data_IF_824721162999
#
_entry.id   IF_824721162999
#
_cell.length_a   1.000
_cell.length_b   1.000
_cell.length_c   1.000
_cell.angle_alpha   90.00
_cell.angle_beta   90.00
_cell.angle_gamma   90.00
#
_symmetry.space_group_name_H-M   'P 1'
#
loop_
_entity.id
_entity.type
_entity.pdbx_description
1 polymer ?
#
# COMPACT_ATOMS: atom_id res chain seq x y z
N UNK A 1 -28.07 2.01 -38.63
CA UNK A 1 -28.48 1.52 -37.26
C UNK A 1 -27.86 0.60 -36.98
N UNK A 2 -27.18 0.68 -35.59
CA UNK A 2 -26.46 -0.20 -35.07
C UNK A 2 -26.94 -0.96 -34.06
N UNK A 3 -27.14 -2.38 -35.02
CA UNK A 3 -27.71 -3.48 -34.59
C UNK A 3 -26.48 -3.79 -33.02
N UNK A 4 -26.66 -4.12 -31.65
CA UNK A 4 -26.36 -4.52 -30.74
C UNK A 4 -26.24 -6.16 -30.85
N UNK A 5 -25.34 -6.26 -31.50
CA UNK A 5 -25.09 -7.92 -31.43
C UNK A 5 -24.82 -8.49 -29.99
N UNK A 6 -25.73 -9.32 -29.50
CA UNK A 6 -25.49 -9.73 -28.58
C UNK A 6 -24.90 -11.57 -28.42
N UNK A 7 -23.39 -10.98 -28.06
CA UNK A 7 -23.02 -12.56 -27.58
C UNK A 7 -23.20 -13.19 -26.59
N UNK A 8 -23.28 -14.61 -26.12
CA UNK A 8 -23.36 -15.58 -24.85
C UNK A 8 -21.42 -15.87 -25.12
N UNK A 9 -21.55 -15.97 -24.14
CA UNK A 9 -19.90 -16.54 -23.60
C UNK A 9 -19.93 -17.70 -22.55
N UNK A 10 -19.29 -18.21 -21.94
CA UNK A 10 -18.52 -19.11 -20.57
C UNK A 10 -18.07 -19.07 -19.98
N UNK A 11 -17.88 -18.35 -18.59
CA UNK A 11 -16.77 -18.16 -17.64
C UNK A 11 -16.84 -19.37 -16.61
N UNK A 12 -15.16 -20.13 -16.42
CA UNK A 12 -15.00 -21.04 -15.69
C UNK A 12 -13.97 -20.99 -15.32
N UNK A 13 -13.77 -22.17 -14.68
CA UNK A 13 -12.40 -22.87 -13.95
C UNK A 13 -11.38 -23.13 -15.15
N UNK A 14 -9.99 -22.89 -14.81
CA UNK A 14 -8.99 -23.60 -16.33
C UNK A 14 -8.66 -24.71 -15.46
N UNK A 15 -8.56 -25.90 -16.10
CA UNK A 15 -7.84 -27.02 -14.80
C UNK A 15 -6.73 -27.19 -15.86
N UNK A 16 -6.17 -26.21 -16.99
CA UNK A 16 -4.54 -26.26 -17.15
C UNK A 16 -3.69 -25.35 -16.46
N UNK A 17 -4.17 -24.65 -15.98
CA UNK A 17 -3.29 -23.71 -14.95
C UNK A 17 -2.64 -24.50 -14.30
N UNK A 18 -0.80 -23.80 -13.93
CA UNK A 18 -0.02 -24.31 -13.93
C UNK A 18 0.88 -23.29 -12.60
N UNK A 19 1.24 -23.35 -11.51
CA UNK A 19 1.93 -22.77 -10.81
C UNK A 19 2.65 -21.32 -11.31
N UNK A 20 2.24 -20.50 -10.55
CA UNK A 20 3.11 -18.82 -10.50
C UNK A 20 4.48 -19.30 -10.04
N UNK A 21 5.11 -18.92 -10.65
CA UNK A 21 6.60 -19.04 -10.44
C UNK A 21 7.37 -17.47 -10.02
N UNK A 22 7.65 -16.94 -8.81
CA UNK A 22 8.73 -15.71 -8.42
C UNK A 22 9.78 -16.11 -7.61
N UNK A 23 10.66 -15.07 -8.85
CA UNK A 23 12.18 -14.92 -7.93
C UNK A 23 12.16 -13.77 -7.23
N UNK A 24 12.64 -13.92 -5.74
CA UNK A 24 12.76 -13.22 -5.01
C UNK A 24 14.52 -12.91 -4.40
N UNK A 25 14.66 -11.52 -4.99
CA UNK A 25 16.03 -11.21 -4.38
C UNK A 25 16.13 -10.21 -3.09
N UNK A 26 16.15 -10.24 -2.08
CA UNK A 26 16.31 -9.42 -0.98
C UNK A 26 18.06 -8.92 -0.65
N UNK A 27 18.49 -8.04 0.06
CA UNK A 27 19.50 -7.33 0.67
C UNK A 27 19.42 -6.14 1.54
N UNK A 28 19.78 -6.44 3.01
CA UNK A 28 19.86 -5.38 3.84
C UNK A 28 20.72 -5.39 4.53
N UNK A 29 20.75 -4.02 5.85
CA UNK A 29 21.99 -3.42 6.42
C UNK A 29 21.02 -3.59 7.86
N UNK A 30 21.61 -3.75 9.19
CA UNK A 30 21.36 -3.49 10.33
C UNK A 30 21.87 -2.66 10.66
N UNK A 31 22.15 -1.50 11.62
CA UNK A 31 23.56 -1.16 12.43
C UNK A 31 22.76 -0.61 13.13
N UNK A 32 23.52 -0.68 14.84
CA UNK A 32 23.13 -1.11 15.82
C UNK A 32 24.02 -0.38 16.87
N UNK A 33 25.02 1.14 16.91
CA UNK A 33 25.60 1.36 17.25
C UNK A 33 25.94 1.51 18.62
N UNK A 34 27.06 0.37 19.28
CA UNK A 34 26.98 0.24 20.95
C UNK A 34 27.91 1.30 21.32
N UNK A 35 28.08 2.68 20.75
CA UNK A 35 28.63 3.86 21.62
C UNK A 35 27.78 4.80 21.33
N UNK A 36 26.31 4.28 21.52
CA UNK A 36 25.24 5.31 20.99
C UNK A 36 24.87 5.75 22.65
N UNK A 37 24.64 5.07 23.13
CA UNK A 37 24.14 5.20 24.55
C UNK A 37 25.38 6.18 25.55
N UNK A 38 26.65 5.73 25.04
CA UNK A 38 27.98 6.36 25.96
C UNK A 38 28.24 8.00 25.50
N UNK A 39 27.12 8.22 24.47
CA UNK A 39 27.70 9.42 23.63
C UNK A 39 26.51 10.45 24.06
N UNK A 40 25.14 9.92 23.68
CA UNK A 40 24.30 10.78 23.54
C UNK A 40 22.94 9.88 24.96
N UNK A 41 21.82 9.52 24.74
CA UNK A 41 21.05 8.35 25.79
C UNK A 41 20.48 7.71 24.98
N UNK A 42 20.35 6.32 25.53
CA UNK A 42 19.33 5.13 25.53
C UNK A 42 19.73 4.75 23.97
N UNK A 43 18.74 4.09 23.27
CA UNK A 43 19.46 3.01 22.12
C UNK A 43 18.92 3.30 20.82
N UNK A 44 19.55 3.12 19.96
CA UNK A 44 19.19 3.05 18.36
C UNK A 44 19.51 2.08 17.80
N UNK A 45 18.60 1.98 16.73
CA UNK A 45 18.78 0.58 15.46
C UNK A 45 17.93 1.27 14.67
N UNK A 46 18.83 0.70 13.33
CA UNK A 46 19.03 1.19 12.29
C UNK A 46 18.63 0.19 11.16
N UNK A 47 17.77 0.01 10.25
CA UNK A 47 17.53 -0.82 9.09
C UNK A 47 17.77 -0.14 7.62
N UNK A 48 17.83 -0.83 7.04
CA UNK A 48 17.41 -0.54 5.34
C UNK A 48 17.33 -2.32 4.60
N UNK A 49 16.73 -1.89 4.11
CA UNK A 49 16.21 -3.56 3.39
C UNK A 49 15.84 -2.82 1.73
N UNK A 50 16.49 -3.71 0.79
CA UNK A 50 15.85 -3.91 -0.83
C UNK A 50 15.21 -5.16 -1.22
N UNK A 51 14.08 -4.77 -1.86
CA UNK A 51 13.82 -6.40 -1.89
C UNK A 51 13.02 -5.94 -3.74
N UNK A 52 13.33 -7.33 -4.36
CA UNK A 52 12.76 -7.48 -5.65
C UNK A 52 12.06 -8.55 -6.06
N UNK A 53 11.03 -8.41 -6.65
CA UNK A 53 10.54 -9.31 -6.96
C UNK A 53 9.78 -9.73 -8.11
N UNK A 54 10.39 -10.74 -9.24
CA UNK A 54 9.58 -10.97 -10.31
C UNK A 54 8.47 -12.15 -9.98
N UNK A 55 7.68 -11.83 -10.53
CA UNK A 55 6.35 -13.41 -10.49
C UNK A 55 5.88 -13.07 -12.01
N UNK A 56 6.25 -14.41 -12.44
CA UNK A 56 6.07 -14.47 -13.60
C UNK A 56 4.87 -15.50 -13.46
N UNK A 57 4.08 -15.61 -14.98
CA UNK A 57 3.22 -16.42 -15.09
C UNK A 57 1.76 -16.24 -14.26
N UNK A 58 1.64 -15.44 -13.48
CA UNK A 58 0.37 -15.08 -12.61
C UNK A 58 -0.82 -15.79 -13.03
N UNK A 59 -1.78 -15.90 -12.42
CA UNK A 59 -3.14 -16.36 -12.37
C UNK A 59 -3.78 -15.10 -12.45
N UNK A 60 -4.42 -14.38 -13.91
CA UNK A 60 -5.21 -13.71 -14.20
C UNK A 60 -6.71 -13.67 -14.69
N UNK A 61 -7.21 -12.92 -15.27
CA UNK A 61 -8.67 -13.38 -15.84
C UNK A 61 -8.75 -12.32 -16.96
N UNK A 62 -8.90 -12.42 -18.29
CA UNK A 62 -9.28 -11.22 -18.94
C UNK A 62 -10.61 -11.75 -19.68
N UNK A 63 -11.30 -10.35 -20.16
CA UNK A 63 -12.21 -10.47 -20.34
C UNK A 63 -12.18 -10.77 -22.07
N UNK A 64 -13.37 -10.38 -22.46
CA UNK A 64 -13.52 -10.92 -24.13
C UNK A 64 -12.56 -9.92 -25.18
N UNK A 65 -12.91 -8.47 -24.55
CA UNK A 65 -11.76 -7.90 -25.86
C UNK A 65 -10.61 -7.69 -25.19
N UNK A 66 -10.18 -8.06 -24.45
CA UNK A 66 -8.94 -7.95 -23.64
C UNK A 66 -8.04 -8.97 -24.15
N UNK A 67 -8.92 -10.25 -24.19
CA UNK A 67 -8.35 -11.78 -25.02
C UNK A 67 -8.43 -11.33 -26.74
N UNK A 68 -9.68 -10.48 -27.14
CA UNK A 68 -9.28 -10.07 -28.42
C UNK A 68 -8.05 -9.15 -29.07
N UNK A 69 -7.63 -8.59 -27.71
CA UNK A 69 -6.37 -7.27 -28.20
C UNK A 69 -5.55 -7.95 -28.14
N UNK A 70 -5.31 -8.83 -26.97
CA UNK A 70 -3.78 -9.79 -26.52
C UNK A 70 -4.01 -10.85 -28.12
N UNK A 71 -5.22 -11.33 -28.69
CA UNK A 71 -4.55 -12.38 -29.68
C UNK A 71 -4.16 -11.77 -30.96
N UNK A 72 -4.77 -10.32 -30.76
CA UNK A 72 -4.38 -9.45 -32.51
C UNK A 72 -3.12 -8.60 -32.35
N UNK A 73 -3.08 -8.33 -30.93
CA UNK A 73 -1.63 -7.54 -30.97
C UNK A 73 -0.19 -7.98 -30.68
N UNK A 74 -0.21 -9.22 -30.10
CA UNK A 74 0.77 -9.81 -29.53
C UNK A 74 1.27 -11.00 -31.01
N UNK A 75 2.64 -10.65 -30.78
CA UNK A 75 3.42 -11.68 -31.98
C UNK A 75 3.22 -12.73 -32.17
N UNK A 76 2.76 -13.52 -31.16
CA UNK A 76 2.17 -14.74 -31.32
C UNK A 76 0.85 -15.18 -32.18
N UNK A 77 0.33 -13.77 -32.95
CA UNK A 77 -0.84 -14.38 -33.33
C UNK A 77 -0.25 -15.52 -34.67
N UNK A 78 -1.01 -16.08 -35.00
CA UNK A 78 -2.80 -16.63 -34.62
C UNK A 78 -2.45 -17.73 -33.56
N UNK A 79 -1.48 -17.91 -33.11
CA UNK A 79 -1.20 -19.44 -32.42
C UNK A 79 -1.11 -19.08 -31.20
N UNK A 80 -1.68 -17.61 -30.07
CA UNK A 80 -1.73 -17.55 -28.31
C UNK A 80 -3.01 -18.54 -28.07
N UNK A 81 -2.79 -18.63 -26.64
CA UNK A 81 -4.20 -19.14 -26.06
C UNK A 81 -5.26 -17.96 -25.99
N UNK A 82 -5.11 -16.76 -26.23
CA UNK A 82 -6.09 -15.01 -26.60
C UNK A 82 -6.97 -15.90 -27.56
N UNK A 83 -6.40 -16.91 -28.89
CA UNK A 83 -7.08 -16.50 -29.95
C UNK A 83 -7.58 -17.78 -30.06
N UNK A 84 -7.53 -19.06 -29.20
CA UNK A 84 -8.73 -19.86 -28.62
C UNK A 84 -9.88 -20.14 -28.11
N UNK A 85 -9.75 -18.60 -27.44
CA UNK A 85 -10.74 -17.97 -26.56
C UNK A 85 -11.71 -17.89 -27.07
N UNK A 86 -12.15 -17.58 -28.49
CA UNK A 86 -13.28 -17.08 -28.60
C UNK A 86 -13.17 -17.43 -30.90
N UNK A 87 -14.62 -17.53 -30.74
CA UNK A 87 -14.32 -18.33 -32.39
C UNK A 87 -15.30 -16.82 -32.79
N UNK A 88 -15.17 -16.65 -34.71
CA UNK A 88 -15.81 -15.92 -35.41
C UNK A 88 -16.77 -16.70 -36.14
N UNK A 89 -17.69 -16.25 -36.89
CA UNK A 89 -18.39 -16.88 -37.77
C UNK A 89 -17.87 -16.20 -39.40
N UNK A 90 -18.25 -16.29 -40.27
CA UNK A 90 -18.26 -15.73 -41.82
C UNK A 90 -18.15 -14.22 -41.45
N UNK A 91 -19.39 -13.85 -41.29
CA UNK A 91 -19.27 -12.14 -41.06
C UNK A 91 -18.11 -11.38 -39.87
N UNK A 92 -17.28 -12.32 -39.72
CA UNK A 92 -15.96 -11.86 -38.74
C UNK A 92 -17.05 -11.01 -37.03
N UNK A 93 -18.33 -12.01 -36.62
CA UNK A 93 -18.86 -11.42 -35.47
C UNK A 93 -18.40 -12.90 -34.76
N UNK A 94 -17.91 -12.56 -32.90
CA UNK A 94 -18.02 -13.67 -32.33
C UNK A 94 -19.15 -14.05 -32.08
N UNK A 95 -19.47 -15.25 -31.93
CA UNK A 95 -20.09 -16.05 -32.14
C UNK A 95 -20.21 -16.84 -30.94
N UNK A 96 -19.40 -17.38 -30.52
CA UNK A 96 -18.81 -17.82 -29.07
C UNK A 96 -17.44 -17.92 -28.47
N UNK A 97 -17.43 -17.52 -27.18
CA UNK A 97 -16.08 -17.20 -26.00
C UNK A 97 -16.59 -18.18 -24.86
N UNK A 98 -15.11 -18.03 -24.65
CA UNK A 98 -14.88 -18.36 -23.03
C UNK A 98 -13.79 -18.17 -22.46
N UNK A 99 -14.33 -17.28 -21.36
CA UNK A 99 -12.77 -16.73 -20.64
C UNK A 99 -13.06 -17.52 -19.33
N UNK A 100 -12.07 -16.93 -18.41
CA UNK A 100 -11.50 -17.49 -17.06
C UNK A 100 -10.14 -17.39 -16.58
N UNK A 101 -9.47 -18.03 -15.81
CA UNK A 101 -8.23 -17.85 -15.37
C UNK A 101 -7.63 -18.31 -16.27
N UNK A 102 -6.64 -17.80 -16.69
CA UNK A 102 -5.44 -17.87 -17.36
C UNK A 102 -3.80 -17.45 -17.03
N UNK A 103 -2.27 -18.57 -16.83
CA UNK A 103 -0.99 -18.11 -16.59
C UNK A 103 -0.89 -16.96 -17.80
N UNK A 104 -0.73 -15.90 -17.58
CA UNK A 104 -0.04 -14.75 -18.56
C UNK A 104 0.14 -13.90 -17.67
N UNK A 105 0.03 -13.03 -16.97
CA UNK A 105 0.56 -11.94 -16.07
C UNK A 105 2.24 -12.05 -15.85
N UNK A 106 2.68 -10.83 -16.13
CA UNK A 106 4.54 -10.41 -15.52
C UNK A 106 4.06 -9.20 -14.51
N UNK A 107 4.71 -9.57 -12.96
CA UNK A 107 4.88 -8.33 -12.47
C UNK A 107 6.12 -8.40 -11.86
N UNK A 108 6.52 -7.06 -12.11
CA UNK A 108 7.87 -6.78 -11.48
C UNK A 108 7.85 -5.47 -10.80
N UNK A 109 8.63 -5.94 -9.36
CA UNK A 109 8.21 -5.39 -7.78
C UNK A 109 9.33 -4.81 -7.39
N UNK A 110 10.04 -3.75 -6.55
CA UNK A 110 11.12 -3.09 -6.10
C UNK A 110 10.77 -2.03 -5.10
N UNK A 111 11.60 -2.78 -3.98
CA UNK A 111 11.23 -1.61 -2.51
C UNK A 111 12.01 -1.46 -1.73
N UNK A 112 12.28 -0.31 -1.37
CA UNK A 112 13.24 0.10 -0.19
C UNK A 112 12.24 -0.32 1.12
N UNK A 113 12.73 -0.77 2.24
CA UNK A 113 12.37 -0.54 3.50
C UNK A 113 13.35 0.10 4.98
N UNK A 114 13.07 1.09 5.38
CA UNK A 114 13.99 1.69 6.04
C UNK A 114 13.12 1.81 7.43
N UNK A 115 14.47 1.40 8.03
CA UNK A 115 13.81 0.94 9.96
C UNK A 115 14.45 2.33 10.92
N UNK A 116 13.98 3.02 11.54
CA UNK A 116 14.34 3.95 12.95
C UNK A 116 13.62 3.51 14.37
N UNK A 117 14.29 2.56 15.24
CA UNK A 117 13.69 2.16 16.40
C UNK A 117 14.61 3.62 17.30
N UNK A 118 14.24 3.88 18.20
CA UNK A 118 14.73 4.51 19.13
C UNK A 118 13.81 4.42 20.71
N UNK A 119 14.66 4.20 21.52
CA UNK A 119 14.04 3.74 22.28
C UNK A 119 14.82 4.46 23.94
N UNK A 120 14.52 5.53 24.90
CA UNK A 120 15.31 5.85 25.92
C UNK A 120 14.35 6.38 27.24
N UNK A 121 14.88 6.34 28.01
CA UNK A 121 14.25 6.86 29.43
C UNK A 121 14.35 8.93 29.15
N UNK A 122 12.87 9.33 29.63
CA UNK A 122 13.02 10.77 29.59
C UNK A 122 13.92 11.50 30.93
N UNK A 123 14.29 10.69 31.51
CA UNK A 123 15.01 11.48 32.50
C UNK A 123 16.62 11.89 32.09
N UNK A 124 17.29 11.01 31.10
CA UNK A 124 18.25 11.01 30.52
C UNK A 124 18.73 11.82 29.43
N UNK A 125 16.95 11.98 28.39
CA UNK A 125 16.60 12.82 27.51
C UNK A 125 17.16 14.37 28.45
N UNK A 126 16.20 14.47 29.29
CA UNK A 126 16.12 15.55 30.19
C UNK A 126 17.61 16.05 31.10
N UNK A 127 18.33 15.25 31.11
CA UNK A 127 19.84 15.55 31.56
C UNK A 127 20.91 15.60 30.69
N UNK A 128 20.79 15.29 29.13
CA UNK A 128 21.57 15.64 28.07
C UNK A 128 21.16 16.94 27.97
N UNK A 129 19.63 17.37 27.49
CA UNK A 129 19.23 18.60 26.96
C UNK A 129 19.74 19.78 28.02
N UNK A 130 19.39 19.33 29.21
CA UNK A 130 19.92 20.44 30.59
C UNK A 130 21.00 20.44 31.02
N UNK A 131 21.95 19.35 30.76
CA UNK A 131 23.38 19.22 31.02
C UNK A 131 23.42 19.24 32.86
N UNK A 132 21.97 19.09 33.39
CA UNK A 132 21.54 18.87 34.74
C UNK A 132 21.88 17.06 34.97
N UNK A 133 21.75 16.70 36.21
CA UNK A 133 21.42 15.10 36.03
C UNK A 133 20.05 15.21 36.70
N UNK A 134 19.24 14.65 36.51
CA UNK A 134 17.85 14.92 36.47
C UNK A 134 17.25 13.42 37.14
N UNK A 135 17.06 13.50 38.37
CA UNK A 135 16.85 11.91 39.31
C UNK A 135 15.61 11.87 39.23
N UNK A 136 14.67 11.98 38.39
CA UNK A 136 13.10 12.05 38.79
C UNK A 136 13.01 11.14 37.44
N UNK A 137 12.21 10.28 37.74
CA UNK A 137 11.48 9.22 36.82
C UNK A 137 10.55 9.97 36.44
N UNK A 138 10.54 9.84 35.29
CA UNK A 138 10.13 10.51 33.60
C UNK A 138 9.44 9.52 32.94
N UNK A 139 9.66 8.62 33.41
CA UNK A 139 9.26 7.07 32.49
C UNK A 139 10.40 7.09 31.20
N UNK A 140 9.89 6.11 30.50
CA UNK A 140 10.52 5.77 29.31
C UNK A 140 10.09 5.95 27.50
N UNK A 141 10.36 6.54 27.16
CA UNK A 141 9.91 6.66 25.50
C UNK A 141 10.47 5.90 24.22
N UNK A 142 9.76 5.35 23.76
CA UNK A 142 9.91 4.62 22.19
C UNK A 142 9.11 5.38 21.16
N UNK A 143 10.30 5.71 20.22
CA UNK A 143 9.93 6.19 18.99
C UNK A 143 10.05 5.21 17.97
N UNK A 144 9.01 4.66 17.25
CA UNK A 144 9.68 3.95 15.72
C UNK A 144 9.31 4.42 14.30
N UNK A 145 10.25 4.60 13.57
CA UNK A 145 10.27 4.96 12.24
C UNK A 145 10.10 4.11 10.80
N UNK A 146 9.31 3.72 10.16
CA UNK A 146 9.11 3.21 9.11
C UNK A 146 9.02 3.92 7.85
N UNK A 147 9.97 3.84 7.29
CA UNK A 147 9.38 3.98 5.69
C UNK A 147 9.42 3.10 4.81
N UNK A 148 8.47 2.66 3.60
CA UNK A 148 8.61 1.98 2.37
C UNK A 148 8.96 3.16 0.76
N UNK A 149 9.24 2.97 0.19
CA UNK A 149 9.96 3.77 -0.86
C UNK A 149 9.39 2.84 -2.05
N UNK A 150 8.68 2.53 -2.31
CA UNK A 150 8.16 1.60 -3.96
C UNK A 150 8.96 2.32 -5.17
N UNK A 151 10.02 1.74 -5.62
CA UNK A 151 11.50 2.29 -6.38
C UNK A 151 10.19 1.34 -7.73
N UNK A 152 10.11 0.87 -7.92
CA UNK A 152 9.71 0.20 -9.22
C UNK A 152 8.41 -0.64 -8.79
N UNK A 153 7.20 -0.49 -9.26
CA UNK A 153 5.97 -1.67 -9.70
C UNK A 153 5.48 -1.54 -10.97
N UNK A 154 5.08 -2.28 -11.50
CA UNK A 154 4.66 -2.67 -12.58
C UNK A 154 4.50 -4.41 -13.28
N UNK A 155 3.35 -4.24 -14.17
CA UNK A 155 2.70 -5.25 -14.59
C UNK A 155 2.26 -5.23 -16.12
N UNK A 156 2.29 -6.60 -16.41
CA UNK A 156 1.70 -7.04 -17.65
C UNK A 156 1.35 -7.77 -18.00
N UNK A 157 0.09 -7.29 -18.32
CA UNK A 157 -1.38 -8.75 -18.55
C UNK A 157 -0.47 -9.99 -19.47
N UNK A 158 -0.06 -9.43 -20.37
CA UNK A 158 0.51 -10.24 -21.73
C UNK A 158 1.53 -11.33 -21.04
N UNK A 159 1.93 -10.98 -20.08
CA UNK A 159 3.52 -11.63 -19.89
C UNK A 159 4.78 -11.49 -20.49
N UNK A 160 4.57 -10.38 -21.63
CA UNK A 160 5.68 -9.82 -21.90
C UNK A 160 5.92 -8.95 -21.45
N UNK A 161 7.52 -8.80 -21.48
CA UNK A 161 8.67 -7.61 -20.87
C UNK A 161 8.34 -6.65 -21.69
N UNK A 162 8.42 -6.27 -22.55
CA UNK A 162 7.88 -5.08 -23.25
C UNK A 162 6.87 -4.49 -23.43
N UNK A 163 5.60 -5.05 -22.86
CA UNK A 163 4.15 -4.18 -22.40
C UNK A 163 4.13 -4.00 -20.69
N UNK A 164 5.54 -4.26 -19.98
CA UNK A 164 5.33 -3.82 -18.57
C UNK A 164 4.93 -2.02 -18.58
N UNK A 165 3.94 -1.83 -17.68
CA UNK A 165 3.08 -0.51 -17.18
C UNK A 165 3.91 -0.48 -16.07
N UNK A 166 4.41 0.90 -15.61
CA UNK A 166 4.55 1.18 -14.30
C UNK A 166 3.57 2.31 -13.54
N UNK A 167 3.17 1.35 -12.51
CA UNK A 167 1.69 2.14 -11.73
C UNK A 167 2.53 2.79 -10.20
N UNK A 168 3.37 2.99 -10.01
CA UNK A 168 4.73 3.77 -9.37
C UNK A 168 3.79 4.84 -9.05
N UNK A 169 3.53 5.54 -7.52
CA UNK A 169 3.52 6.88 -7.90
C UNK A 169 1.88 6.94 -8.19
N UNK A 170 1.10 6.33 -8.59
CA UNK A 170 -0.12 6.21 -9.23
C UNK A 170 -1.31 6.05 -7.76
N UNK A 171 -2.41 6.36 -8.17
CA UNK A 171 -3.78 6.48 -7.23
C UNK A 171 -3.30 4.63 -6.69
N UNK A 172 -3.46 4.56 -5.58
CA UNK A 172 -3.24 3.39 -5.09
C UNK A 172 -2.01 2.52 -4.62
N UNK A 173 -0.90 3.31 -5.48
CA UNK A 173 0.42 3.46 -5.51
C UNK A 173 1.38 3.71 -5.32
N UNK A 174 1.35 4.16 -3.55
CA UNK A 174 2.24 5.21 -3.47
C UNK A 174 3.82 5.23 -3.52
N UNK A 175 4.26 6.29 -3.99
CA UNK A 175 5.72 6.09 -4.17
C UNK A 175 6.21 5.89 -2.41
N UNK A 176 6.01 6.45 -1.43
CA UNK A 176 6.45 6.53 -0.31
C UNK A 176 5.02 6.59 0.88
N UNK A 177 5.14 5.62 1.70
CA UNK A 177 4.23 5.17 2.75
C UNK A 177 5.17 5.90 3.98
N UNK A 178 5.09 6.33 4.89
CA UNK A 178 5.15 6.79 6.22
C UNK A 178 4.61 5.75 7.29
N UNK A 179 4.88 5.27 8.19
CA UNK A 179 4.47 4.88 9.72
C UNK A 179 5.15 5.51 10.83
N UNK A 180 4.78 6.04 11.41
CA UNK A 180 5.33 6.94 12.96
C UNK A 180 4.80 6.62 13.81
N UNK A 181 5.37 5.75 15.40
CA UNK A 181 4.95 5.48 16.02
C UNK A 181 5.76 6.30 17.33
N UNK A 182 5.04 6.86 18.45
CA UNK A 182 5.77 6.95 19.63
C UNK A 182 4.68 6.72 21.01
N UNK A 183 5.48 5.86 21.76
CA UNK A 183 4.88 5.61 22.72
C UNK A 183 5.42 5.90 24.23
N UNK A 184 5.38 6.80 25.17
CA UNK A 184 5.34 6.89 26.46
C UNK A 184 4.60 5.94 27.61
N UNK A 185 5.64 5.48 28.67
CA UNK A 185 5.44 4.85 29.57
C UNK A 185 5.51 5.37 30.97
N UNK A 186 4.80 5.56 31.97
CA UNK A 186 5.51 6.16 33.40
C UNK A 186 4.16 5.65 34.42
N UNK A 187 5.07 4.92 35.04
CA UNK A 187 3.92 3.88 36.56
C UNK A 187 3.37 3.41 35.76
N UNK A 188 2.34 3.71 35.63
CA UNK A 188 0.89 2.95 35.05
C UNK A 188 0.11 3.34 33.74
N UNK A 189 0.50 4.29 33.81
CA UNK A 189 0.16 4.65 32.18
C UNK A 189 1.10 4.59 30.96
N UNK A 190 0.21 4.17 30.18
CA UNK A 190 0.50 3.83 28.71
C UNK A 190 -0.05 4.79 27.89
N UNK A 191 0.72 5.60 26.85
CA UNK A 191 0.14 7.03 26.13
C UNK A 191 0.96 6.23 24.80
N UNK A 192 0.45 6.06 23.62
CA UNK A 192 0.60 6.30 22.25
C UNK A 192 -0.22 6.99 20.86
N UNK A 193 0.95 7.31 20.19
CA UNK A 193 0.61 7.75 19.18
C UNK A 193 0.65 7.85 18.10
N UNK A 194 0.35 7.62 16.93
CA UNK A 194 0.77 6.92 15.31
C UNK A 194 0.25 7.53 14.42
N UNK A 195 1.17 8.31 13.10
CA UNK A 195 1.15 9.14 12.44
C UNK A 195 1.43 8.08 11.19
N UNK A 196 0.55 8.10 10.14
CA UNK A 196 0.54 6.85 8.74
C UNK A 196 0.33 8.10 7.64
N UNK A 197 1.30 8.11 7.07
CA UNK A 197 1.77 9.33 5.91
C UNK A 197 1.63 8.70 4.26
N UNK A 198 1.13 8.72 3.41
CA UNK A 198 1.14 8.66 2.27
C UNK A 198 1.93 9.83 1.40
N UNK A 199 2.32 9.44 0.26
CA UNK A 199 2.89 10.78 -0.75
C UNK A 199 1.96 10.69 -1.68
N UNK A 200 1.59 11.81 -2.21
CA UNK A 200 0.96 12.41 -3.19
C UNK A 200 1.36 11.79 -4.57
N UNK A 201 0.68 11.88 -5.51
CA UNK A 201 1.43 11.15 -6.99
C UNK A 201 0.22 11.52 -8.11
N UNK A 202 0.03 10.93 -9.08
CA UNK A 202 -0.69 10.91 -10.25
C UNK A 202 -1.62 9.83 -10.61
N UNK A 203 -3.09 10.61 -10.51
CA UNK A 203 -4.33 9.72 -10.46
C UNK A 203 -4.25 8.40 -11.70
N UNK A 204 -2.98 8.82 -12.97
CA UNK A 204 -2.98 7.83 -13.89
C UNK A 204 -2.06 8.33 -14.81
N UNK A 205 -1.20 7.91 -14.54
CA UNK A 205 0.33 8.11 -15.72
C UNK A 205 -0.18 7.99 -17.29
N UNK A 206 -0.87 7.41 -17.93
CA UNK A 206 -1.68 7.67 -19.09
C UNK A 206 -2.37 8.16 -19.40
N UNK A 207 -2.90 9.17 -18.10
CA UNK A 207 -4.61 10.21 -18.37
C UNK A 207 -3.92 11.53 -18.05
N UNK A 208 -2.73 11.72 -17.47
CA UNK A 208 -2.60 12.55 -16.97
C UNK A 208 -1.97 13.75 -18.21
N UNK A 209 -2.45 13.78 -18.98
CA UNK A 209 -2.36 14.74 -20.38
C UNK A 209 -4.34 14.84 -21.38
N UNK A 210 -4.73 13.39 -20.44
CA UNK A 210 -6.03 13.56 -21.13
C UNK A 210 -7.47 14.45 -20.63
N UNK A 211 -7.64 15.21 -21.68
CA UNK A 211 -8.41 16.35 -21.22
C UNK A 211 -9.69 16.09 -20.94
N UNK A 212 -10.44 14.64 -20.83
CA UNK A 212 -11.33 14.27 -21.03
C UNK A 212 -11.34 13.57 -19.08
N UNK A 213 -10.57 13.95 -18.35
CA UNK A 213 -10.20 13.63 -17.22
C UNK A 213 -10.31 14.45 -16.35
N UNK A 214 -12.10 15.13 -15.97
CA UNK A 214 -11.71 16.86 -15.20
C UNK A 214 -12.49 15.70 -13.85
N UNK A 215 -12.47 16.80 -12.95
CA UNK A 215 -12.80 17.24 -11.53
C UNK A 215 -14.20 17.50 -11.46
N UNK A 216 -15.09 17.43 -9.86
CA UNK A 216 -16.36 17.47 -10.12
C UNK A 216 -16.36 19.19 -10.70
N UNK A 217 -15.59 20.10 -10.55
CA UNK A 217 -15.78 21.82 -10.71
C UNK A 217 -15.33 21.57 -11.88
N UNK A 218 -15.17 20.77 -13.31
CA UNK A 218 -14.95 20.54 -14.43
C UNK A 218 -13.27 21.36 -15.01
N UNK A 219 -11.94 20.68 -13.67
CA UNK A 219 -11.39 21.16 -14.43
C UNK A 219 -10.11 19.58 -14.45
N UNK A 220 -9.15 19.69 -15.13
CA UNK A 220 -8.37 18.58 -15.15
C UNK A 220 -8.04 18.54 -13.83
N UNK A 221 -8.10 16.79 -13.52
CA UNK A 221 -7.28 16.71 -12.54
C UNK A 221 -6.08 15.31 -13.16
N UNK A 222 -4.46 15.86 -12.49
CA UNK A 222 -3.32 14.77 -12.77
C UNK A 222 -2.69 14.61 -11.64
N UNK A 223 -2.85 15.40 -10.51
CA UNK A 223 -1.91 14.27 -9.02
C UNK A 223 -2.96 15.08 -8.17
N UNK A 224 -2.76 14.19 -7.06
CA UNK A 224 -3.51 14.27 -6.05
C UNK A 224 -2.01 14.27 -4.53
N UNK A 225 -2.37 15.20 -3.80
CA UNK A 225 -1.93 15.26 -2.66
C UNK A 225 -1.31 14.09 -1.59
N UNK A 226 -0.41 14.49 -1.20
CA UNK A 226 0.17 13.46 -0.15
C UNK A 226 -1.05 13.71 1.54
N UNK A 227 -1.09 12.73 2.40
CA UNK A 227 -2.03 12.93 3.65
C UNK A 227 -1.32 12.16 4.62
N UNK A 228 -1.32 12.74 5.80
CA UNK A 228 -1.73 11.51 7.21
C UNK A 228 -2.41 11.56 7.85
N UNK A 229 -3.09 10.33 8.33
CA UNK A 229 -4.03 9.60 9.51
C UNK A 229 -3.12 10.23 10.75
N UNK A 230 -3.82 10.62 11.80
CA UNK A 230 -3.16 10.04 13.33
C UNK A 230 -4.12 9.11 13.74
N UNK A 231 -3.74 8.91 15.23
CA UNK A 231 -4.09 7.22 15.67
C UNK A 231 -3.55 7.91 16.95
N UNK A 232 -4.52 7.03 17.98
CA UNK A 232 -3.40 7.59 19.59
C UNK A 232 -4.13 6.47 20.39
N UNK A 233 -3.75 6.68 21.40
CA UNK A 233 -4.59 5.86 22.66
C UNK A 233 -3.75 6.37 24.61
N UNK A 234 -4.92 6.12 25.31
CA UNK A 234 -4.18 6.26 26.64
C UNK A 234 -4.42 4.64 27.04
N UNK A 235 -3.82 4.67 28.46
CA UNK A 235 -3.66 2.87 28.79
C UNK A 235 -3.50 3.36 30.18
N UNK A 236 -4.21 2.61 31.02
CA UNK A 236 -4.34 2.43 32.61
C UNK A 236 -3.90 1.32 33.27
N UNK A 237 -2.85 0.92 34.04
CA UNK A 237 -2.76 -0.81 34.58
C UNK A 237 -3.25 -0.28 35.99
N UNK A 238 -4.73 -0.75 35.96
CA UNK A 238 -5.53 -0.55 36.98
C UNK A 238 -4.92 -1.35 38.37
N UNK A 239 -4.21 -2.66 37.90
CA UNK A 239 -3.94 -3.66 38.72
C UNK A 239 -3.16 -4.63 37.76
N UNK A 240 -2.47 -5.69 37.71
CA UNK A 240 -1.46 -6.98 37.11
C UNK A 240 -2.89 -7.51 36.17
N UNK A 241 -4.27 -7.47 36.51
CA UNK A 241 -5.56 -8.28 36.20
C UNK A 241 -5.90 -7.53 35.34
N UNK A 242 -6.15 -6.03 34.99
CA UNK A 242 -7.00 -4.89 34.65
C UNK A 242 -6.21 -3.62 34.30
N UNK A 243 -6.58 -3.64 32.92
CA UNK A 243 -6.46 -2.20 31.84
C UNK A 243 -7.63 -1.58 31.25
N UNK A 244 -7.54 -0.50 31.69
CA UNK A 244 -8.38 -0.13 31.25
C UNK A 244 -7.79 1.32 30.13
N UNK A 245 -8.30 1.12 28.46
CA UNK A 245 -7.74 1.68 27.56
C UNK A 245 -8.53 2.63 26.77
N UNK A 246 -8.12 3.97 26.38
CA UNK A 246 -9.23 4.86 25.15
C UNK A 246 -8.37 5.05 24.29
N UNK A 247 -9.12 4.21 22.62
CA UNK A 247 -8.15 4.71 21.49
C UNK A 247 -9.14 5.52 20.89
N UNK A 248 -7.86 6.20 20.16
CA UNK A 248 -9.27 7.28 19.12
C UNK A 248 -8.13 6.57 17.39
N UNK A 249 -9.12 6.74 16.73
CA UNK A 249 -9.32 6.43 15.39
C UNK A 249 -9.21 7.56 14.65
N UNK A 250 -8.14 8.23 13.35
CA UNK A 250 -8.69 9.49 12.96
C UNK A 250 -8.85 10.10 13.70
N UNK A 251 -7.68 11.16 14.53
CA UNK A 251 -7.45 11.73 15.95
C UNK A 251 -8.03 13.42 14.85
N UNK A 252 -7.28 13.43 14.14
CA UNK A 252 -7.20 14.63 13.38
C UNK A 252 -8.72 15.04 12.71
N UNK A 253 -9.57 14.16 12.32
CA UNK A 253 -10.79 13.81 11.53
C UNK A 253 -10.57 14.08 10.12
N UNK A 254 -9.61 13.40 9.63
CA UNK A 254 -9.48 13.74 8.06
C UNK A 254 -10.73 12.75 7.57
N UNK A 255 -11.15 13.38 6.52
CA UNK A 255 -12.23 12.77 5.76
C UNK A 255 -12.20 12.61 4.20
N UNK A 256 -10.68 12.53 4.03
CA UNK A 256 -10.12 12.39 2.67
C UNK A 256 -10.05 13.04 1.37
N UNK A 257 -10.16 12.73 0.81
CA UNK A 257 -8.99 13.66 -0.42
C UNK A 257 -10.40 14.76 -0.79
N UNK A 258 -10.08 15.84 -1.11
CA UNK A 258 -10.71 17.31 -1.33
C UNK A 258 -11.65 16.31 -2.71
N UNK A 259 -13.09 17.08 -2.39
CA UNK A 259 -13.72 17.12 -3.16
C UNK A 259 -13.76 17.05 -4.81
N UNK A 260 -13.11 17.57 -5.06
CA UNK A 260 -12.31 17.57 -6.48
C UNK A 260 -11.70 16.76 -7.35
N UNK A 261 -11.09 15.90 -6.52
CA UNK A 261 -10.23 14.93 -6.71
C UNK A 261 -11.01 13.64 -7.48
N UNK A 262 -11.88 13.51 -6.78
CA UNK A 262 -12.44 11.89 -7.09
C UNK A 262 -14.01 12.43 -7.20
N UNK A 263 -15.09 11.47 -7.22
CA UNK A 263 -16.64 10.90 -7.35
C UNK A 263 -16.96 10.81 -5.94
N UNK A 264 -18.22 11.29 -5.29
CA UNK A 264 -18.33 11.18 -4.23
C UNK A 264 -18.19 9.72 -3.58
N UNK A 265 -18.53 9.03 -4.22
CA UNK A 265 -18.35 7.73 -3.69
C UNK A 265 -16.96 7.22 -3.26
N UNK A 266 -15.71 7.84 -3.59
CA UNK A 266 -14.28 7.81 -3.13
C UNK A 266 -14.53 8.53 -1.42
N UNK A 267 -15.35 9.86 -1.06
CA UNK A 267 -15.16 9.54 0.08
C UNK A 267 -15.89 8.50 1.10
N UNK A 268 -16.26 7.99 1.30
CA UNK A 268 -17.02 6.84 1.48
C UNK A 268 -15.53 6.17 2.29
N UNK A 269 -14.29 6.20 1.62
CA UNK A 269 -12.91 5.55 2.33
C UNK A 269 -12.44 5.54 3.27
N UNK A 270 -13.01 6.83 4.19
CA UNK A 270 -12.29 7.84 5.36
C UNK A 270 -13.71 7.20 6.31
N UNK A 271 -13.91 6.92 7.09
CA UNK A 271 -14.35 6.65 8.23
C UNK A 271 -13.96 7.73 8.95
N UNK A 272 -15.14 9.17 9.43
CA UNK A 272 -14.03 10.10 10.51
C UNK A 272 -13.72 9.59 11.77
N UNK A 273 -13.43 10.68 12.86
CA UNK A 273 -13.18 10.04 13.92
C UNK A 273 -13.53 8.99 14.54
N UNK A 274 -13.20 8.10 15.28
CA UNK A 274 -13.63 7.46 15.73
C UNK A 274 -12.97 7.31 17.27
N UNK A 275 -13.99 6.89 18.23
CA UNK A 275 -13.35 6.44 20.16
C UNK A 275 -13.82 5.16 20.54
N UNK A 276 -12.71 4.99 20.63
CA UNK A 276 -13.18 3.27 21.59
C UNK A 276 -12.07 3.36 22.78
N UNK A 277 -13.43 2.77 23.72
CA UNK A 277 -12.92 2.70 25.18
C UNK A 277 -13.08 1.09 25.34
N UNK A 278 -12.28 0.37 26.42
CA UNK A 278 -12.28 -0.73 27.02
C UNK A 278 -11.79 -1.05 27.91
N UNK A 279 -12.16 -2.21 28.85
CA UNK A 279 -12.03 -2.62 30.11
C UNK A 279 -11.25 -4.16 29.80
N UNK A 280 -10.25 -4.10 29.99
CA UNK A 280 -9.41 -5.82 29.83
C UNK A 280 -9.84 -6.12 31.30
N UNK A 281 -10.37 -7.33 31.91
CA UNK A 281 -10.24 -8.37 33.28
C UNK A 281 -9.50 -9.46 32.71
N UNK A 282 -8.36 -9.86 33.38
CA UNK A 282 -7.97 -11.15 33.56
C UNK A 282 -8.35 -12.37 35.11
N UNK A 283 -9.26 -13.31 33.95
CA UNK A 283 -9.53 -14.03 35.90
C UNK A 283 -8.54 -14.88 35.65
#
# INVERSE_FOLDING_TARGET
>A
MVVNATTTGKFGGNPNLFNEVADTKSTGLVYQPNWWGDVFFGSLNLAADYIEIELNDYVTSYSLTQNMEACYDYDTYPNSQFCDSFTRDADFEVVDFQTGLINAGLIDFATYVYKADFAFDVAELASFVSRENVAMDLGSMAVRWRATQEDFFASADSGAAEDLSSSTGQFGNDEWFYDTAVEWIYGDWYVWVQGNSRSGGVIDAFRQYDDEYLGYDGNPIFEFDGYTTYNGGVGYYVNDDTTLRVNFYNLMDYDGFEEDVFTPEADLLFIGRQVNASLNVRF
#
